data_IF_725798035650
#
_entry.id   IF_725798035650
#
_cell.length_a   1.000
_cell.length_b   1.000
_cell.length_c   1.000
_cell.angle_alpha   90.00
_cell.angle_beta   90.00
_cell.angle_gamma   90.00
#
_symmetry.space_group_name_H-M   'P 1'
#
loop_
_entity.id
_entity.type
_entity.pdbx_description
1 polymer ?
#
# COMPACT_ATOMS: atom_id res chain seq x y z
N UNK A 1 -10.00 -5.07 17.04
CA UNK A 1 -9.10 -3.89 16.45
C UNK A 1 -7.75 -4.18 15.90
N UNK A 2 -7.16 -5.70 16.98
CA UNK A 2 -5.47 -6.01 16.27
C UNK A 2 -5.21 -6.42 15.26
N UNK A 3 -6.04 -6.89 14.51
CA UNK A 3 -6.25 -8.12 12.85
C UNK A 3 -5.46 -7.26 12.32
N UNK A 4 -5.92 -5.98 11.79
CA UNK A 4 -5.38 -5.24 10.82
C UNK A 4 -4.01 -4.38 11.12
N UNK A 5 -3.42 -3.94 12.24
CA UNK A 5 -2.03 -3.62 12.93
C UNK A 5 -1.67 -4.89 12.36
N UNK A 6 -1.60 -5.80 13.15
CA UNK A 6 -0.78 -6.96 12.29
C UNK A 6 -0.53 -7.12 11.02
N UNK A 7 -1.24 -6.83 10.33
CA UNK A 7 -1.58 -7.30 8.52
C UNK A 7 -0.42 -5.85 7.93
N UNK A 8 -0.58 -4.76 8.87
CA UNK A 8 0.03 -3.59 8.51
C UNK A 8 2.02 -3.87 8.80
N UNK A 9 1.67 -4.14 9.84
CA UNK A 9 3.27 -4.88 10.09
C UNK A 9 3.52 -5.66 9.49
N UNK A 10 3.39 -6.45 9.08
CA UNK A 10 3.74 -7.63 8.23
C UNK A 10 4.44 -7.40 6.67
N UNK A 11 3.18 -6.17 5.78
CA UNK A 11 3.24 -6.15 4.79
C UNK A 11 4.34 -4.42 5.10
N UNK A 12 4.58 -4.38 5.81
CA UNK A 12 5.49 -2.31 6.14
C UNK A 12 6.53 -2.68 5.78
N UNK A 13 7.45 -3.48 5.99
CA UNK A 13 8.96 -3.54 5.42
C UNK A 13 9.03 -3.42 4.20
N UNK A 14 8.16 -4.81 3.65
CA UNK A 14 8.31 -4.81 2.29
C UNK A 14 7.54 -4.18 1.72
N UNK A 15 6.54 -2.77 1.72
CA UNK A 15 6.12 -1.85 1.13
C UNK A 15 7.22 -0.87 1.31
N UNK A 16 8.15 -0.92 2.25
CA UNK A 16 9.02 0.37 2.26
C UNK A 16 10.04 -0.31 1.46
N UNK A 17 10.53 -1.34 1.17
CA UNK A 17 11.53 -2.12 0.36
C UNK A 17 10.86 -1.49 -0.67
N UNK A 18 9.98 -2.14 -1.20
CA UNK A 18 9.39 -2.20 -2.66
C UNK A 18 9.49 -0.40 -3.04
N UNK A 19 8.81 0.63 -1.96
CA UNK A 19 8.95 2.36 -2.09
C UNK A 19 10.61 2.17 -2.54
N UNK A 20 11.41 2.05 -1.75
CA UNK A 20 13.10 2.49 -1.89
C UNK A 20 13.37 1.61 -3.41
N UNK A 21 13.10 0.35 -3.76
CA UNK A 21 13.63 0.44 -4.85
C UNK A 21 12.65 0.91 -6.20
N UNK A 22 11.94 1.43 -6.33
CA UNK A 22 10.73 2.26 -7.26
C UNK A 22 11.66 4.08 -6.93
N UNK A 23 12.58 3.97 -6.30
CA UNK A 23 12.69 5.26 -5.77
C UNK A 23 11.33 6.60 -5.48
N UNK A 24 11.14 5.63 -4.46
CA UNK A 24 9.48 5.93 -3.85
C UNK A 24 9.77 6.51 -2.39
N UNK A 25 8.89 7.22 -1.70
CA UNK A 25 8.65 7.56 -0.11
C UNK A 25 7.57 6.98 -0.09
N UNK A 26 7.32 5.95 0.95
CA UNK A 26 6.07 5.36 1.56
C UNK A 26 5.82 6.54 2.95
N UNK A 27 5.30 7.15 2.95
CA UNK A 27 4.42 7.71 4.27
C UNK A 27 3.04 6.98 5.24
N UNK A 28 2.65 6.40 4.71
CA UNK A 28 1.56 6.17 5.52
C UNK A 28 0.69 4.74 5.05
N UNK A 29 0.66 3.91 5.64
CA UNK A 29 -0.19 3.15 5.16
C UNK A 29 -1.67 2.48 6.04
N UNK A 30 -2.46 2.49 5.80
CA UNK A 30 -3.79 2.24 6.52
C UNK A 30 -4.78 1.29 6.02
N UNK A 31 -5.79 0.42 7.05
CA UNK A 31 -6.59 -0.38 7.00
C UNK A 31 -7.47 -0.06 7.41
N UNK A 32 -8.94 0.43 6.54
CA UNK A 32 -9.67 0.86 7.05
C UNK A 32 -11.27 0.01 6.07
N UNK A 33 -12.90 0.14 6.97
CA UNK A 33 -13.98 -0.20 6.51
C UNK A 33 -13.97 0.82 5.54
N UNK A 34 -14.80 0.73 4.04
CA UNK A 34 -15.36 1.88 3.46
C UNK A 34 -16.90 0.63 3.16
N UNK A 35 -17.44 1.34 3.66
CA UNK A 35 -19.06 1.01 3.50
C UNK A 35 -19.07 -0.60 4.18
N UNK A 36 -19.11 -1.54 3.16
CA UNK A 36 -19.06 -3.15 3.42
C UNK A 36 -18.15 -3.65 3.04
N UNK A 37 -16.81 -2.86 2.50
CA UNK A 37 -15.63 -3.63 1.89
C UNK A 37 -14.58 -2.71 2.69
N UNK A 38 -13.64 -4.49 2.82
CA UNK A 38 -12.10 -3.37 3.41
C UNK A 38 -11.46 -2.76 2.56
N UNK A 39 -10.29 -1.70 3.04
CA UNK A 39 -9.67 -0.66 2.02
C UNK A 39 -8.40 -0.81 2.87
N UNK A 40 -7.39 -1.18 1.80
CA UNK A 40 -5.77 -1.25 2.00
C UNK A 40 -5.27 -0.25 1.28
N UNK A 41 -4.90 1.17 2.00
CA UNK A 41 -4.43 2.13 1.41
C UNK A 41 -2.93 2.52 1.65
N UNK A 42 -2.34 2.81 0.78
CA UNK A 42 -0.91 3.08 0.59
C UNK A 42 -0.51 4.41 -0.19
N UNK A 43 0.08 5.66 0.92
CA UNK A 43 0.34 6.96 0.55
C UNK A 43 2.03 6.86 -0.02
N UNK A 44 2.40 7.27 -0.93
CA UNK A 44 3.83 7.09 -1.87
C UNK A 44 3.51 8.56 -2.23
N UNK A 45 5.27 9.08 -2.49
CA UNK A 45 5.52 9.80 -3.03
C UNK A 45 6.84 9.85 -4.04
N UNK A 46 7.13 10.46 -4.83
CA UNK A 46 8.69 10.36 -5.75
C UNK A 46 8.86 11.48 -5.04
N UNK A 47 10.33 12.08 -5.03
CA UNK A 47 11.53 13.21 -5.46
C UNK A 47 11.41 13.75 -6.43
N UNK A 48 10.63 15.35 -6.23
CA UNK A 48 10.41 15.85 -7.89
C UNK A 48 9.28 15.46 -8.44
N UNK A 49 7.78 14.60 -8.12
CA UNK A 49 6.49 14.49 -8.13
C UNK A 49 5.94 12.98 -8.85
N UNK A 50 5.05 12.68 -7.79
CA UNK A 50 4.71 11.62 -8.36
C UNK A 50 3.88 11.29 -9.61
N UNK A 51 4.05 10.16 -10.24
CA UNK A 51 3.33 9.60 -11.60
C UNK A 51 2.46 8.59 -11.65
N UNK A 52 1.23 8.88 -12.09
CA UNK A 52 0.32 7.34 -12.15
C UNK A 52 1.13 6.07 -12.47
N UNK A 53 1.97 6.23 -13.09
CA UNK A 53 2.94 5.04 -13.61
C UNK A 53 3.62 4.26 -12.10
N UNK A 54 4.10 5.11 -11.50
CA UNK A 54 4.38 4.61 -10.06
C UNK A 54 3.69 4.46 -9.19
N UNK A 55 2.56 5.05 -8.91
CA UNK A 55 1.34 4.07 -7.88
C UNK A 55 0.83 2.61 -9.00
N UNK A 56 0.89 2.62 -9.85
CA UNK A 56 0.41 1.01 -10.66
C UNK A 56 1.95 0.28 -10.20
N UNK A 57 2.81 0.56 -10.83
CA UNK A 57 4.41 -0.03 -10.42
C UNK A 57 4.28 -0.66 -8.64
N UNK A 58 4.11 0.14 -7.90
CA UNK A 58 3.72 -0.41 -6.26
C UNK A 58 2.69 -1.12 -6.17
N UNK A 59 1.41 -0.57 -6.82
CA UNK A 59 0.53 -1.55 -6.45
C UNK A 59 0.31 -3.03 -7.35
N UNK A 60 1.08 -3.08 -8.37
CA UNK A 60 1.71 -4.82 -9.05
C UNK A 60 2.54 -5.18 -8.00
N UNK A 61 3.58 -4.70 -7.70
CA UNK A 61 4.45 -5.05 -6.45
C UNK A 61 3.98 -5.73 -5.44
N UNK A 62 3.54 -5.02 -4.78
CA UNK A 62 2.92 -5.23 -3.02
C UNK A 62 1.98 -6.20 -3.47
N UNK A 63 0.47 -6.16 -4.49
CA UNK A 63 -0.13 -6.92 -4.21
C UNK A 63 0.16 -8.64 -5.07
N UNK A 64 1.27 -8.75 -5.76
CA UNK A 64 1.89 -9.82 -5.62
C UNK A 64 2.31 -10.63 -4.42
N UNK A 65 2.68 -9.75 -2.94
CA UNK A 65 3.61 -9.76 -2.54
C UNK A 65 2.34 -10.58 -1.39
N UNK A 66 1.38 -9.63 -1.26
CA UNK A 66 0.10 -9.54 -0.56
C UNK A 66 -0.78 -11.20 -0.88
N UNK A 67 -0.53 -11.28 -1.86
CA UNK A 67 -1.68 -12.88 -2.51
C UNK A 67 -0.53 -13.72 -2.19
N UNK A 68 1.08 -13.67 -2.16
CA UNK A 68 2.23 -14.85 -1.50
C UNK A 68 1.41 -14.81 -0.25
N UNK A 69 1.17 -14.09 0.45
CA UNK A 69 1.15 -14.75 2.24
C UNK A 69 -0.21 -14.58 2.38
N UNK A 70 -0.73 -14.66 1.42
CA UNK A 70 -2.62 -14.85 1.94
C UNK A 70 -2.88 -14.49 3.49
N UNK A 71 -3.05 -13.43 3.54
CA UNK A 71 -2.75 -12.64 4.98
C UNK A 71 -4.59 -12.11 4.95
N UNK A 72 -5.01 -11.53 4.29
CA UNK A 72 -6.59 -11.08 4.23
C UNK A 72 -7.53 -11.86 3.31
N UNK A 73 -8.19 -12.74 4.12
CA UNK A 73 -9.08 -13.94 3.75
C UNK A 73 -10.34 -13.10 3.34
N UNK A 74 -10.97 -11.60 3.67
CA UNK A 74 -12.21 -11.36 3.28
C UNK A 74 -11.77 -10.20 2.11
N UNK A 75 -12.58 -10.12 1.56
CA UNK A 75 -12.58 -9.46 0.15
C UNK A 75 -12.09 -7.74 0.46
N UNK A 76 -10.63 -7.27 -0.10
CA UNK A 76 -10.22 -5.87 0.33
C UNK A 76 -10.21 -5.06 -1.29
N UNK A 77 -10.29 -3.48 -1.13
CA UNK A 77 -9.58 -2.97 -2.25
C UNK A 77 -8.42 -2.79 -2.09
N UNK A 78 -7.35 -2.82 -2.87
CA UNK A 78 -6.08 -1.97 -2.79
C UNK A 78 -6.40 -1.00 -3.33
N UNK A 79 -5.63 0.52 -2.75
CA UNK A 79 -5.70 1.89 -2.88
C UNK A 79 -4.27 2.14 -2.97
N UNK A 80 -3.74 2.24 -4.26
CA UNK A 80 -2.11 3.22 -3.77
C UNK A 80 -2.31 4.57 -4.44
N UNK A 81 -1.97 5.64 -3.28
CA UNK A 81 -2.46 7.08 -3.94
C UNK A 81 -1.00 7.98 -3.48
N UNK A 82 -1.18 8.93 -4.28
CA UNK A 82 0.25 9.68 -4.31
C UNK A 82 0.02 10.97 -3.40
N UNK A 83 0.80 11.28 -2.31
CA UNK A 83 1.11 12.30 -1.38
C UNK A 83 0.92 13.57 -2.34
N UNK A 84 -0.31 14.28 -2.54
CA UNK A 84 -0.31 15.37 -3.53
C UNK A 84 0.62 16.70 -2.97
N UNK A 85 0.85 16.97 -3.80
CA UNK A 85 1.93 17.95 -3.74
C UNK A 85 0.80 19.72 -3.52
N UNK A 86 0.90 20.17 -2.23
CA UNK A 86 0.23 21.30 -1.92
C UNK A 86 0.60 22.11 -2.59
#
# INVERSE_FOLDING_TARGET
MRETEEIIDKIKDKAEEIARDLDLFLHDIKMFKHNKNWVLRFTISREGGTSIKDCEMFSRRIEQHLDQLDLIKERYFLEVQSKGIK
#
